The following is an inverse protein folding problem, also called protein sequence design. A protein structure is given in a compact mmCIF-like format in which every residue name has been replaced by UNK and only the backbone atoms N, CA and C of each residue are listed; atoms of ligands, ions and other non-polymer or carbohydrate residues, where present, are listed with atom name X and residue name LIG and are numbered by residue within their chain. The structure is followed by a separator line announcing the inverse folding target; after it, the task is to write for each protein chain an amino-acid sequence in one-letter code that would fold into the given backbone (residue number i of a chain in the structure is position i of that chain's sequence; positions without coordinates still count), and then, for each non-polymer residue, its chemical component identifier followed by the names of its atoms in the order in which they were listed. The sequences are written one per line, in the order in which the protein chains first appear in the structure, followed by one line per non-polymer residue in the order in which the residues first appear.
data_IF_518234332381
#
_entry.id   IF_518234332381
#
_cell.length_a   1.000
_cell.length_b   1.000
_cell.length_c   1.000
_cell.angle_alpha   90.00
_cell.angle_beta   90.00
_cell.angle_gamma   90.00
#
_symmetry.space_group_name_H-M   'P 1'
#
loop_
_entity.id
_entity.type
_entity.pdbx_description
1 polymer ?
#
# COMPACT_ATOMS: atom_id res chain seq x y z
N UNK A 1 9.33 -18.52 -3.76
CA UNK A 1 9.84 -18.51 -2.36
C UNK A 1 9.74 -19.70 -1.67
N UNK A 2 8.63 -20.06 -1.59
CA UNK A 2 8.17 -21.54 -0.52
C UNK A 2 9.31 -23.19 -1.11
N UNK A 3 8.88 -22.69 -2.38
CA UNK A 3 10.01 -23.73 -3.23
C UNK A 3 11.28 -23.68 -2.96
N UNK A 4 11.84 -22.33 -2.20
CA UNK A 4 13.69 -21.83 -1.72
C UNK A 4 13.15 -22.06 -0.09
N UNK A 5 12.21 -22.67 0.09
CA UNK A 5 12.18 -22.91 1.91
C UNK A 5 11.50 -21.59 2.56
N UNK A 6 11.19 -20.71 1.99
CA UNK A 6 10.83 -19.50 2.45
C UNK A 6 8.99 -19.54 3.15
N UNK A 7 9.09 -19.38 4.31
CA UNK A 7 7.40 -18.70 4.67
C UNK A 7 7.14 -17.55 3.87
N UNK A 8 5.64 -17.37 3.29
CA UNK A 8 4.68 -16.26 2.73
C UNK A 8 3.79 -16.29 3.06
N UNK A 9 3.60 -15.26 3.84
CA UNK A 9 2.70 -14.60 4.36
C UNK A 9 1.89 -13.46 3.89
N UNK A 10 0.66 -14.00 3.39
CA UNK A 10 -0.49 -13.33 2.55
C UNK A 10 -1.35 -11.81 3.03
N UNK A 11 -0.63 -11.03 3.17
CA UNK A 11 -1.98 -10.01 3.62
C UNK A 11 -2.75 -9.81 2.36
N UNK A 12 -3.25 -10.04 0.97
CA UNK A 12 -3.92 -9.97 -0.03
C UNK A 12 -3.57 -8.72 -0.88
N UNK A 13 -4.94 -8.10 -1.02
CA UNK A 13 -4.98 -6.46 -1.15
C UNK A 13 -4.73 -5.54 -0.07
N UNK A 14 -3.87 -4.71 0.04
CA UNK A 14 -3.34 -3.85 1.19
C UNK A 14 -2.38 -2.62 0.12
N UNK A 15 -2.14 -1.89 1.00
CA UNK A 15 -1.30 -0.97 1.00
C UNK A 15 0.22 -1.14 0.99
N UNK A 16 0.43 -0.80 0.15
CA UNK A 16 2.47 -0.28 0.16
C UNK A 16 2.90 -0.03 1.71
N UNK A 17 2.51 1.05 2.56
CA UNK A 17 2.59 1.53 4.25
C UNK A 17 2.13 0.08 4.85
N UNK A 18 0.98 -0.27 4.53
CA UNK A 18 0.83 -1.47 5.29
C UNK A 18 1.76 -2.99 5.32
N UNK A 19 2.10 -3.12 4.02
CA UNK A 19 3.25 -4.26 3.77
C UNK A 19 4.60 -3.32 4.48
N UNK A 20 4.89 -2.40 4.83
CA UNK A 20 6.22 -1.73 5.62
C UNK A 20 5.91 -1.93 6.99
N UNK A 21 4.91 -1.80 7.24
CA UNK A 21 4.32 -1.71 8.78
C UNK A 21 4.33 -3.24 9.60
N UNK A 22 4.10 -3.93 8.81
CA UNK A 22 3.78 -5.26 8.94
C UNK A 22 5.27 -6.00 9.00
N UNK A 23 6.59 -5.91 8.13
CA UNK A 23 7.76 -6.38 7.71
C UNK A 23 8.42 -5.81 9.16
N UNK A 24 7.88 -4.73 9.08
CA UNK A 24 8.68 -4.42 10.92
C UNK A 24 8.07 -4.77 12.38
N UNK A 25 7.08 -4.50 12.72
CA UNK A 25 6.22 -4.92 13.65
C UNK A 25 5.86 -6.22 13.76
N UNK A 26 6.36 -6.98 13.19
CA UNK A 26 6.03 -9.12 13.14
C UNK A 26 7.26 -9.38 12.98
N UNK A 27 8.32 -8.68 12.66
CA UNK A 27 9.60 -9.19 12.88
C UNK A 27 9.79 -10.29 11.43
N UNK A 28 9.44 -9.74 10.01
CA UNK A 28 9.53 -10.53 8.70
C UNK A 28 11.11 -10.23 8.46
N UNK A 29 11.54 -11.05 7.62
CA UNK A 29 12.81 -10.55 6.92
C UNK A 29 12.86 -9.72 6.33
N UNK A 30 11.64 -9.48 4.89
CA UNK A 30 11.27 -8.79 4.00
C UNK A 30 9.53 -8.60 3.64
N UNK A 31 9.37 -7.78 3.56
CA UNK A 31 7.81 -7.75 2.60
C UNK A 31 8.17 -7.32 1.20
N UNK A 32 6.88 -8.16 0.69
CA UNK A 32 7.00 -7.94 -0.81
C UNK A 32 5.83 -7.44 -1.65
N UNK A 33 5.54 -5.90 -1.85
CA UNK A 33 4.37 -5.35 -2.54
C UNK A 33 4.40 -5.30 -4.11
N UNK A 34 3.61 -6.19 -4.63
CA UNK A 34 3.44 -6.39 -6.32
C UNK A 34 2.70 -5.11 -6.07
N UNK A 35 2.53 -3.68 -7.17
CA UNK A 35 1.36 -3.13 -7.72
C UNK A 35 1.53 -2.38 -8.38
N UNK A 36 0.95 -1.26 -9.56
CA UNK A 36 0.94 -0.40 -10.47
C UNK A 36 1.85 1.06 -9.37
N UNK A 37 1.36 1.02 -8.63
CA UNK A 37 1.79 2.30 -7.76
C UNK A 37 0.20 3.22 -8.42
N UNK A 38 1.18 4.41 -9.06
CA UNK A 38 0.27 5.28 -9.50
C UNK A 38 -0.06 5.50 -11.31
N UNK A 39 0.67 4.16 -11.94
CA UNK A 39 0.59 3.95 -12.87
C UNK A 39 -0.99 3.12 -13.42
N UNK A 40 -1.53 2.98 -14.89
CA UNK A 40 -2.34 1.90 -15.30
C UNK A 40 -1.75 0.86 -14.90
N UNK A 41 -3.25 -0.49 -14.69
CA UNK A 41 -2.76 -1.67 -14.70
C UNK A 41 -1.71 -2.37 -14.91
N UNK A 42 -1.61 -2.44 -16.09
CA UNK A 42 -0.67 -3.32 -16.87
C UNK A 42 0.95 -2.48 -16.91
N UNK A 43 1.30 -1.54 -15.94
CA UNK A 43 2.34 -1.20 -15.43
C UNK A 43 2.85 -1.87 -14.20
N UNK A 44 2.10 -2.59 -13.36
CA UNK A 44 2.90 -3.26 -12.37
C UNK A 44 4.25 -3.57 -12.28
N UNK A 45 4.72 -3.00 -11.25
CA UNK A 45 6.40 -3.36 -10.37
C UNK A 45 6.32 -4.18 -9.34
N UNK A 46 7.86 -4.70 -8.48
CA UNK A 46 7.75 -5.54 -7.33
C UNK A 46 8.45 -4.72 -6.52
N UNK A 47 8.31 -3.98 -5.56
CA UNK A 47 8.86 -3.18 -4.35
C UNK A 47 9.38 -4.18 -2.93
N UNK A 48 10.55 -4.19 -2.58
CA UNK A 48 11.10 -5.25 -2.00
C UNK A 48 11.69 -4.09 -0.36
N UNK A 49 10.87 -4.71 0.19
CA UNK A 49 10.78 -3.96 1.59
C UNK A 49 11.83 -4.46 2.72
N UNK A 50 12.57 -4.02 3.16
CA UNK A 50 13.53 -4.54 4.38
C UNK A 50 12.78 -5.06 5.71
N UNK A 51 13.42 -5.68 6.48
CA UNK A 51 12.98 -5.78 7.95
C UNK A 51 12.57 -4.80 8.83
N UNK A 52 12.99 -3.76 8.58
CA UNK A 52 12.99 -2.85 9.05
C UNK A 52 11.81 -1.65 8.68
N UNK A 53 10.97 -2.00 7.72
CA UNK A 53 9.98 -1.64 6.70
C UNK A 53 10.46 -0.63 5.71
N UNK A 54 11.34 -0.16 5.63
CA UNK A 54 12.25 0.35 4.42
C UNK A 54 12.29 -0.33 2.94
N UNK A 55 12.79 1.22 1.97
CA UNK A 55 13.04 -0.09 0.68
C UNK A 55 14.44 -0.40 1.00
N UNK A 56 14.07 -1.82 0.04
CA UNK A 56 15.55 -2.70 0.26
C UNK A 56 16.63 -1.86 0.05
N UNK A 57 17.87 -2.18 0.49
CA UNK A 57 19.31 -1.36 0.04
C UNK A 57 19.45 -2.31 -1.34
N UNK A 58 19.25 -0.80 -2.29
CA UNK A 58 20.09 -0.92 -3.68
C UNK A 58 21.15 -2.59 -3.85
N UNK A 59 22.23 -2.17 -3.04
CA UNK A 59 23.12 -3.33 -3.41
C UNK A 59 22.83 -4.96 -3.26
N UNK A 60 21.26 -5.36 -2.80
CA UNK A 60 20.82 -6.41 -2.33
C UNK A 60 19.55 -6.43 -3.59
N UNK A 61 19.40 -5.55 -4.01
CA UNK A 61 18.41 -5.28 -5.45
C UNK A 61 19.04 -5.43 -6.70
N UNK A 62 20.85 -4.93 -6.49
CA UNK A 62 20.97 -5.49 -7.60
C UNK A 62 20.98 -7.14 -7.63
N UNK A 63 21.78 -7.78 -6.30
CA UNK A 63 21.73 -8.95 -6.09
C UNK A 63 20.66 -9.26 -6.73
N UNK A 64 19.62 -9.33 -6.59
CA UNK A 64 18.52 -9.97 -6.99
C UNK A 64 17.87 -9.98 -8.58
N UNK A 65 18.42 -8.46 -9.36
CA UNK A 65 18.23 -8.52 -10.67
C UNK A 65 19.68 -9.36 -11.39
N UNK A 66 20.91 -9.36 -10.77
CA UNK A 66 21.94 -10.18 -11.27
C UNK A 66 21.56 -11.38 -11.47
N UNK A 67 20.75 -12.23 -9.78
CA UNK A 67 20.73 -13.56 -9.98
C UNK A 67 19.34 -13.59 -11.81
N UNK A 68 18.17 -12.91 -11.82
CA UNK A 68 17.43 -12.50 -12.73
C UNK A 68 17.66 -13.05 -14.06
N UNK A 69 19.06 -12.33 -14.35
CA UNK A 69 19.61 -12.22 -15.34
C UNK A 69 21.21 -13.21 -15.96
N UNK A 70 20.88 -14.25 -14.29
CA UNK A 70 21.80 -15.26 -14.73
C UNK A 70 23.55 -14.87 -14.71
N UNK A 71 23.67 -13.34 -13.81
CA UNK A 71 24.72 -12.76 -13.44
C UNK A 71 25.78 -13.10 -12.34
N UNK A 72 24.89 -13.38 -11.37
CA UNK A 72 24.98 -13.88 -10.19
C UNK A 72 26.14 -14.94 -9.91
N UNK A 73 27.03 -14.65 -10.18
CA UNK A 73 28.34 -15.70 -8.95
C UNK A 73 28.39 -15.69 -7.64
N UNK A 74 27.23 -16.11 -7.01
CA UNK A 74 26.93 -16.01 -5.61
C UNK A 74 27.92 -17.05 -5.08
N UNK A 75 29.04 -16.60 -3.90
CA UNK A 75 29.79 -17.98 -2.89
C UNK A 75 30.52 -18.64 -3.68
N UNK A 76 31.42 -18.23 -4.63
CA UNK A 76 33.29 -18.86 -5.21
C UNK A 76 32.01 -20.78 -5.40
N UNK A 77 31.27 -20.95 -5.57
CA UNK A 77 30.57 -22.32 -6.19
C UNK A 77 29.75 -21.98 -6.98
N UNK A 78 29.97 -22.85 -8.23
CA UNK A 78 29.26 -23.27 -9.11
C UNK A 78 27.85 -23.56 -8.67
N UNK A 79 27.09 -22.18 -8.65
CA UNK A 79 25.65 -22.49 -7.96
C UNK A 79 25.02 -21.85 -9.22
N UNK A 80 24.61 -22.56 -10.26
CA UNK A 80 23.76 -21.94 -11.17
C UNK A 80 21.97 -21.28 -10.87
N UNK A 81 21.95 -22.35 -9.70
CA UNK A 81 20.43 -21.83 -9.47
C UNK A 81 20.59 -22.10 -7.66
N UNK A 82 19.98 -21.44 -7.29
CA UNK A 82 19.48 -20.99 -5.63
C UNK A 82 18.92 -22.88 -5.59
N UNK A 83 19.27 -23.11 -4.31
CA UNK A 83 19.07 -25.02 -4.12
C UNK A 83 17.42 -24.93 -3.87
N UNK A 84 17.08 -25.54 -4.74
CA UNK A 84 15.51 -25.77 -3.93
C UNK A 84 15.59 -26.90 -2.44
N UNK A 85 14.51 -26.35 -1.49
CA UNK A 85 13.90 -26.49 -0.18
C UNK A 85 13.50 -28.36 -0.69
N UNK A 86 13.77 -28.98 0.60
CA UNK A 86 13.58 -30.57 0.19
C UNK A 86 12.54 -30.96 1.24
N UNK A 87 11.54 -31.59 1.57
CA UNK A 87 11.13 -32.42 2.69
C UNK A 87 10.22 -31.03 3.73
N UNK A 88 10.61 -31.22 4.65
CA UNK A 88 9.99 -30.41 5.88
C UNK A 88 10.86 -28.85 5.76
N UNK A 89 11.33 -29.14 5.04
CA UNK A 89 12.34 -27.46 4.46
C UNK A 89 11.55 -26.43 3.55
N UNK A 90 10.73 -26.98 2.98
CA UNK A 90 9.36 -26.56 1.96
C UNK A 90 8.51 -25.76 2.77
N UNK A 91 9.00 -24.12 2.28
CA UNK A 91 8.30 -23.44 3.24
C UNK A 91 6.55 -23.28 2.74
N UNK A 92 6.15 -22.65 4.00
CA UNK A 92 4.81 -22.64 3.74
C UNK A 92 4.04 -21.24 3.24
N UNK A 93 2.74 -21.36 2.78
CA UNK A 93 2.10 -20.17 2.62
C UNK A 93 0.42 -20.15 3.50
N UNK A 94 0.80 -18.59 4.15
CA UNK A 94 0.34 -18.91 5.76
C UNK A 94 -0.87 -17.51 4.67
N UNK A 95 -2.09 -17.28 5.07
CA UNK A 95 -3.23 -16.28 5.07
C UNK A 95 -3.00 -15.30 6.46
N UNK A 96 -2.91 -14.24 6.08
CA UNK A 96 -2.44 -13.32 7.19
C UNK A 96 -3.53 -12.47 7.27
N UNK A 97 -4.53 -11.59 6.85
CA UNK A 97 -5.39 -11.14 7.49
C UNK A 97 -5.45 -10.62 8.22
N UNK A 98 -5.00 -10.92 9.78
CA UNK A 98 -4.42 -10.36 10.48
C UNK A 98 -3.85 -9.21 11.13
N UNK A 99 -2.17 -9.38 10.25
CA UNK A 99 -1.37 -8.39 9.78
C UNK A 99 -2.06 -6.78 9.03
N UNK A 100 -3.08 -7.18 8.40
CA UNK A 100 -3.86 -6.15 7.33
C UNK A 100 -4.78 -5.31 8.81
N UNK A 101 -5.41 -6.36 9.79
CA UNK A 101 -6.30 -5.12 10.90
C UNK A 101 -5.18 -4.77 11.61
N UNK A 102 -4.21 -5.50 12.23
CA UNK A 102 -2.91 -4.50 12.63
C UNK A 102 -2.70 -3.33 12.15
N UNK A 103 -2.29 -3.31 11.14
CA UNK A 103 -2.11 -1.91 10.59
C UNK A 103 -3.08 -0.93 10.83
N UNK A 104 -4.69 -1.67 10.17
CA UNK A 104 -5.77 -0.74 10.42
C UNK A 104 -5.83 -0.33 11.80
N UNK A 105 -5.34 -0.98 12.83
CA UNK A 105 -5.64 -0.55 14.41
C UNK A 105 -4.66 0.01 14.39
N UNK A 106 -3.68 0.51 13.86
CA UNK A 106 -2.62 1.39 14.28
C UNK A 106 -2.83 2.88 13.93
N UNK A 107 -3.49 2.56 12.72
CA UNK A 107 -4.21 4.19 11.96
C UNK A 107 -4.99 4.63 12.89
N UNK A 108 -6.14 3.81 13.01
CA UNK A 108 -6.94 4.16 14.03
C UNK A 108 -6.37 4.71 15.59
N UNK A 109 -5.07 4.27 16.03
CA UNK A 109 -4.47 4.98 17.52
C UNK A 109 -3.47 5.80 17.24
N UNK A 110 -3.82 6.52 15.85
CA UNK A 110 -3.19 7.87 16.01
C UNK A 110 -3.74 8.92 15.72
N UNK A 111 -5.13 8.89 15.50
CA UNK A 111 -6.40 9.47 16.09
C UNK A 111 -6.45 10.16 17.28
N UNK A 112 -5.62 11.13 17.83
CA UNK A 112 -6.01 11.46 19.21
C UNK A 112 -7.28 12.59 19.22
N UNK A 113 -7.99 12.92 18.22
CA UNK A 113 -9.65 13.13 18.57
C UNK A 113 -10.63 12.59 17.39
N UNK A 114 -12.07 12.76 17.94
CA UNK A 114 -12.83 11.72 17.40
C UNK A 114 -13.14 13.07 15.95
N UNK A 115 -13.96 12.07 15.06
CA UNK A 115 -13.76 13.39 13.58
C UNK A 115 -15.39 13.03 13.36
N UNK A 116 -16.45 12.88 14.83
CA UNK A 116 -17.47 13.20 14.89
C UNK A 116 -18.62 14.52 14.25
N UNK A 117 -19.04 14.19 13.34
CA UNK A 117 -19.77 15.41 12.68
C UNK A 117 -19.12 15.75 11.66
N UNK A 118 -17.59 15.62 11.14
CA UNK A 118 -16.32 16.01 9.84
C UNK A 118 -17.46 14.94 8.69
N UNK A 119 -17.35 15.39 8.00
CA UNK A 119 -17.87 14.78 6.48
C UNK A 119 -16.55 14.72 5.70
N UNK A 120 -16.34 13.43 5.41
CA UNK A 120 -15.13 12.93 4.60
C UNK A 120 -15.07 12.24 3.18
N UNK A 121 -14.66 13.56 2.42
CA UNK A 121 -14.25 12.73 0.65
C UNK A 121 -13.39 11.59 0.44
N UNK A 122 -13.72 10.29 0.46
CA UNK A 122 -12.17 9.83 0.10
C UNK A 122 -12.19 9.07 -1.60
N UNK A 123 -10.91 9.17 -2.35
CA UNK A 123 -10.88 9.03 -3.49
C UNK A 123 -10.15 8.22 -3.21
N UNK A 124 -10.38 6.25 -3.76
CA UNK A 124 -9.48 5.18 -3.30
C UNK A 124 -8.49 4.82 -4.10
N UNK A 125 -8.98 5.54 -5.66
CA UNK A 125 -8.18 5.45 -6.87
C UNK A 125 -9.14 3.87 -7.26
N UNK A 126 -9.52 3.32 -6.89
CA UNK A 126 -10.01 1.50 -7.38
C UNK A 126 -8.63 0.86 -6.96
N UNK A 127 -7.76 1.22 -5.83
CA UNK A 127 -6.57 0.35 -5.74
C UNK A 127 -6.99 0.21 -4.16
N UNK A 128 -5.60 -0.01 -3.57
CA UNK A 128 -5.71 -0.99 -2.40
C UNK A 128 -5.85 -0.46 -1.32
N UNK A 129 -6.41 1.37 -1.06
CA UNK A 129 -6.88 1.96 0.29
C UNK A 129 -8.60 1.44 0.53
N UNK A 130 -9.14 0.96 -0.92
CA UNK A 130 -10.50 0.78 -1.01
C UNK A 130 -11.15 0.01 0.07
N UNK A 131 -11.14 -0.74 0.52
CA UNK A 131 -11.42 -1.51 2.39
C UNK A 131 -10.92 -0.91 3.72
N UNK A 132 -9.44 -0.13 3.51
CA UNK A 132 -8.96 0.28 4.85
C UNK A 132 -9.74 1.77 5.10
N UNK A 133 -9.22 2.58 3.72
CA UNK A 133 -9.74 4.35 4.29
C UNK A 133 -11.20 3.78 4.91
N UNK A 134 -12.03 3.62 3.90
CA UNK A 134 -13.16 4.17 4.43
C UNK A 134 -13.47 3.09 6.52
N UNK A 135 -13.63 2.38 6.40
CA UNK A 135 -12.99 1.53 7.87
C UNK A 135 -12.31 2.52 8.90
N UNK A 136 -11.21 3.14 8.57
CA UNK A 136 -10.31 3.54 9.47
C UNK A 136 -11.28 5.04 10.11
N UNK A 137 -11.24 5.79 8.69
CA UNK A 137 -12.17 6.91 8.95
C UNK A 137 -13.35 6.36 9.98
N UNK A 138 -14.87 5.83 9.47
CA UNK A 138 -15.55 5.53 10.21
C UNK A 138 -15.38 5.15 11.67
N UNK A 139 -13.97 4.25 11.98
CA UNK A 139 -13.92 3.73 13.51
C UNK A 139 -13.35 5.43 14.06
N UNK A 140 -13.06 6.22 13.54
CA UNK A 140 -12.23 7.45 14.03
C UNK A 140 -14.09 8.57 14.22
N UNK A 141 -15.40 8.14 14.19
CA UNK A 141 -16.45 8.46 13.80
C UNK A 141 -16.62 9.82 12.69
N UNK A 142 -16.24 9.58 11.83
CA UNK A 142 -16.02 10.63 10.54
C UNK A 142 -17.74 10.12 9.27
N UNK A 143 -18.46 10.87 9.04
CA UNK A 143 -19.21 10.76 8.08
C UNK A 143 -18.93 10.82 6.58
N UNK A 144 -18.28 8.96 6.09
CA UNK A 144 -17.32 9.38 5.34
C UNK A 144 -18.18 8.91 3.68
N UNK A 145 -17.78 9.08 2.96
CA UNK A 145 -18.17 9.64 1.51
C UNK A 145 -17.16 9.10 0.63
N UNK A 146 -17.16 8.18 -0.63
CA UNK A 146 -16.30 7.30 -0.72
C UNK A 146 -16.38 6.93 -3.05
N UNK A 147 -15.82 7.50 -3.19
CA UNK A 147 -15.85 7.37 -4.70
C UNK A 147 -14.66 6.32 -5.03
N UNK A 148 -14.59 5.67 -6.00
CA UNK A 148 -13.36 4.75 -6.89
C UNK A 148 -12.90 3.75 -5.78
N UNK A 149 -13.77 2.99 -5.23
CA UNK A 149 -13.72 2.13 -4.05
C UNK A 149 -13.95 0.83 -4.81
N UNK A 150 -14.26 0.40 -5.86
CA UNK A 150 -14.44 -0.85 -6.86
C UNK A 150 -13.66 -1.27 -7.32
N UNK A 151 -12.32 -1.83 -7.00
CA UNK A 151 -11.40 -2.67 -7.87
C UNK A 151 -11.95 -3.60 -8.54
N UNK A 152 -11.62 -3.87 -9.89
CA UNK A 152 -11.95 -4.63 -10.88
C UNK A 152 -10.42 -5.57 -11.34
N UNK A 153 -9.46 -5.08 -11.14
CA UNK A 153 -8.08 -5.74 -11.36
C UNK A 153 -7.87 -4.60 -12.76
N UNK A 154 -8.57 -3.76 -13.36
CA UNK A 154 -8.22 -3.17 -14.68
C UNK A 154 -8.57 -1.47 -14.74
N UNK A 155 -8.90 -1.16 -13.65
CA UNK A 155 -9.38 0.35 -13.61
C UNK A 155 -8.96 1.03 -12.60
N UNK A 156 -7.94 0.48 -11.76
CA UNK A 156 -6.99 1.06 -11.19
C UNK A 156 -6.60 2.35 -11.65
N UNK A 157 -6.05 3.76 -10.87
CA UNK A 157 -5.94 4.88 -11.18
C UNK A 157 -6.45 5.70 -12.56
N UNK A 158 -7.66 4.59 -12.71
CA UNK A 158 -8.00 5.53 -14.09
C UNK A 158 -9.31 6.66 -14.07
N UNK A 159 -8.46 7.76 -14.46
CA UNK A 159 -9.48 8.97 -14.04
C UNK A 159 -9.73 8.91 -12.63
N UNK A 160 -8.84 8.63 -11.57
CA UNK A 160 -9.02 8.23 -10.59
C UNK A 160 -7.79 8.54 -9.39
N UNK A 161 -8.30 8.89 -8.37
CA UNK A 161 -7.35 9.01 -7.20
C UNK A 161 -6.35 10.41 -7.20
N UNK A 162 -5.13 10.19 -6.58
CA UNK A 162 -4.35 11.47 -6.41
C UNK A 162 -3.52 12.15 -7.73
N UNK A 163 -3.49 11.38 -8.28
CA UNK A 163 -3.21 11.87 -10.17
C UNK A 163 -3.80 12.42 -10.82
N UNK A 164 -5.69 12.30 -10.17
CA UNK A 164 -6.70 12.63 -11.57
C UNK A 164 -8.09 13.42 -10.04
N UNK A 165 -7.27 14.07 -9.50
CA UNK A 165 -7.81 14.86 -8.47
C UNK A 165 -9.01 16.18 -8.43
N UNK A 166 -9.41 16.04 -9.99
CA UNK A 166 -10.65 17.27 -10.83
C UNK A 166 -11.88 16.14 -10.22
N UNK A 167 -11.53 15.40 -9.86
CA UNK A 167 -13.08 14.19 -9.88
C UNK A 167 -13.33 14.50 -8.07
N UNK A 168 -12.27 14.48 -7.66
CA UNK A 168 -12.18 14.79 -5.91
C UNK A 168 -12.86 16.28 -5.46
N UNK A 169 -12.05 16.68 -6.04
CA UNK A 169 -12.66 18.19 -6.24
C UNK A 169 -13.94 18.85 -6.23
N UNK A 170 -14.54 18.33 -7.36
CA UNK A 170 -15.88 18.19 -8.03
C UNK A 170 -16.54 17.42 -6.48
N UNK A 171 -16.64 16.38 -6.32
CA UNK A 171 -16.89 15.18 -5.51
C UNK A 171 -16.94 15.99 -3.75
N UNK A 172 -16.50 16.26 -3.40
CA UNK A 172 -16.40 17.57 -2.19
C UNK A 172 -17.54 18.67 -2.01
N UNK A 173 -17.08 19.65 -3.29
CA UNK A 173 -17.68 20.56 -3.03
C UNK A 173 -19.54 20.26 -3.52
N UNK A 174 -19.76 19.39 -4.36
CA UNK A 174 -21.11 18.72 -5.03
C UNK A 174 -22.18 17.97 -3.40
N UNK A 175 -20.90 17.76 -2.91
CA UNK A 175 -21.85 17.11 -1.95
C UNK A 175 -21.53 17.70 -0.20
N UNK A 176 -21.24 19.20 -0.54
CA UNK A 176 -21.54 19.63 1.10
C UNK A 176 -20.40 18.89 1.70
N UNK A 177 -19.42 18.37 1.28
CA UNK A 177 -18.34 17.63 2.67
C UNK A 177 -17.08 18.71 3.24
N UNK A 178 -16.85 18.54 4.30
CA UNK A 178 -15.59 18.97 4.86
C UNK A 178 -14.35 19.08 4.54
N UNK A 179 -13.92 18.08 3.68
CA UNK A 179 -12.45 17.96 3.59
C UNK A 179 -12.40 16.21 2.73
N UNK A 180 -11.42 16.22 1.41
CA UNK A 180 -11.64 15.21 0.52
C UNK A 180 -9.99 14.72 0.53
N UNK A 181 -9.57 13.03 0.51
CA UNK A 181 -8.50 12.65 0.49
C UNK A 181 -8.53 11.74 -0.96
N UNK A 182 -7.57 11.87 -1.93
CA UNK A 182 -7.19 11.00 -2.78
C UNK A 182 -6.13 10.23 -2.74
N UNK A 183 -6.39 9.20 -2.95
CA UNK A 183 -5.13 8.13 -2.47
C UNK A 183 -4.52 7.68 -4.06
N UNK A 184 -3.36 7.72 -4.17
CA UNK A 184 -3.05 6.13 -5.45
C UNK A 184 -3.26 5.03 -5.40
N UNK A 185 -2.51 4.45 -6.16
CA UNK A 185 -3.00 2.71 -6.27
C UNK A 185 -2.52 1.70 -5.28
N UNK A 186 -1.53 2.25 -4.56
CA UNK A 186 -0.90 1.39 -3.55
C UNK A 186 -1.02 2.28 -2.08
N UNK A 187 -1.42 3.95 -2.42
CA UNK A 187 -1.65 4.55 -1.06
C UNK A 187 -0.78 4.87 -0.54
N UNK A 188 0.38 5.22 -0.79
CA UNK A 188 1.57 5.52 -0.31
C UNK A 188 1.80 7.34 -0.43
N UNK A 189 0.96 7.32 -1.20
CA UNK A 189 0.81 9.08 -1.62
C UNK A 189 -0.88 9.32 -1.54
N UNK A 190 -1.12 10.81 -1.09
CA UNK A 190 -2.23 11.33 -0.40
C UNK A 190 -2.13 12.84 -1.33
N UNK A 191 -3.26 13.52 -1.37
CA UNK A 191 -3.71 14.51 -1.54
C UNK A 191 -4.94 15.21 -0.83
N UNK A 192 -5.03 16.00 -0.14
CA UNK A 192 -6.02 16.80 0.24
C UNK A 192 -6.65 17.59 -0.63
N UNK A 193 -7.64 17.77 -0.19
CA UNK A 193 -8.81 18.89 -1.01
C UNK A 193 -9.60 19.37 -0.01
N UNK A 194 -10.01 21.42 0.44
CA UNK A 194 -9.95 21.68 1.66
C UNK A 194 -12.25 21.66 0.87
N UNK A 195 -13.33 22.33 1.86
CA UNK A 195 -14.36 22.18 1.68
C UNK A 195 -14.87 23.33 0.00
N UNK A 196 -14.09 24.27 -0.24
CA UNK A 196 -13.95 24.78 -1.47
C UNK A 196 -13.43 23.99 -3.13
N UNK A 197 -13.34 22.63 -2.56
CA UNK A 197 -12.33 22.08 -3.93
C UNK A 197 -11.20 22.60 -4.13
N UNK A 198 -10.47 23.42 -3.27
CA UNK A 198 -9.06 23.78 -3.30
C UNK A 198 -7.88 22.52 -2.84
N UNK A 199 -7.27 22.52 -3.98
CA UNK A 199 -5.64 21.17 -3.35
C UNK A 199 -5.05 21.88 -2.48
N UNK A 200 -4.84 21.26 -1.38
CA UNK A 200 -3.98 21.35 0.02
C UNK A 200 -2.59 20.43 -0.43
N UNK A 201 -1.62 21.33 -0.61
CA UNK A 201 -0.65 20.61 -0.59
C UNK A 201 0.20 20.19 0.39
N UNK A 202 1.34 18.69 0.50
CA UNK A 202 1.90 18.56 1.60
C UNK A 202 2.73 20.06 1.93
N UNK A 203 3.04 20.90 1.03
CA UNK A 203 3.63 22.07 2.03
C UNK A 203 2.36 22.53 3.23
N UNK A 204 1.40 23.09 2.58
CA UNK A 204 0.07 23.47 3.42
C UNK A 204 0.47 22.55 5.14
N UNK A 205 0.42 21.29 4.76
CA UNK A 205 0.23 20.00 5.49
C UNK A 205 1.27 20.10 6.60
N UNK A 206 2.65 20.64 6.15
CA UNK A 206 4.11 20.59 6.98
C UNK A 206 3.62 21.91 7.52
N UNK A 207 3.17 23.10 7.00
CA UNK A 207 2.78 24.61 8.07
C UNK A 207 2.02 24.50 9.04
N UNK A 208 0.94 23.52 9.41
CA UNK A 208 0.23 23.44 10.09
C UNK A 208 0.48 22.58 11.11
#
# INVERSE_FOLDING_TARGET
LTASGADAYLLHVTTTPSVAYIARVDDFDCGIMISASHNPYYDNGIKLIDCYGEKMPEETMLLVEDYIDDKLHVFDKDWAELPFAHREHIGCTVDYVAGRNRYMSYLISLGIYSFKGVKVGLDCANGSSWNIAKSVFDVLGADTYVINNKPNGLNINNNAGSTHIEGLQKFVVENGLDVGFAFDGDADRCLCVDEKGNVITGDHILYI
#
